data_IF_708005181198
#
_entry.id   IF_708005181198
#
_cell.length_a   1.000
_cell.length_b   1.000
_cell.length_c   1.000
_cell.angle_alpha   90.00
_cell.angle_beta   90.00
_cell.angle_gamma   90.00
#
_symmetry.space_group_name_H-M   'P 1'
#
loop_
_entity.id
_entity.type
_entity.pdbx_description
1 polymer ?
#
# COMPACT_ATOMS: atom_id res chain seq x y z
N UNK A 1 -3.51 -35.47 47.52
CA UNK A 1 -3.06 -34.26 48.18
C UNK A 1 -2.95 -32.92 47.36
N UNK A 2 -4.15 -31.71 47.20
CA UNK A 2 -4.28 -30.85 47.77
C UNK A 2 -3.28 -29.86 46.90
N UNK A 3 -3.59 -29.13 45.85
CA UNK A 3 -3.72 -28.00 46.53
C UNK A 3 -2.21 -26.76 46.04
N UNK A 4 -2.21 -25.99 44.85
CA UNK A 4 -3.36 -24.70 45.16
C UNK A 4 -3.10 -23.77 43.86
N UNK A 5 -3.88 -23.12 43.39
CA UNK A 5 -3.86 -21.78 42.20
C UNK A 5 -3.32 -20.58 43.07
N UNK A 6 -2.83 -19.30 42.35
CA UNK A 6 -3.60 -18.08 43.06
C UNK A 6 -4.12 -17.07 41.78
N UNK A 7 -5.11 -17.10 41.61
CA UNK A 7 -5.74 -15.44 40.99
C UNK A 7 -4.85 -14.32 41.47
N UNK A 8 -4.23 -13.57 40.59
CA UNK A 8 -4.52 -11.92 41.19
C UNK A 8 -4.48 -10.95 40.03
N UNK A 9 -5.11 -10.06 40.00
CA UNK A 9 -5.96 -9.03 39.35
C UNK A 9 -5.20 -7.84 39.80
N UNK A 10 -5.04 -7.08 38.63
CA UNK A 10 -5.14 -5.72 39.08
C UNK A 10 -5.13 -4.85 37.21
N UNK A 11 -6.50 -4.33 36.88
CA UNK A 11 -6.67 -2.98 36.85
C UNK A 11 -5.61 -2.25 36.27
N UNK A 12 -5.75 -1.97 34.87
CA UNK A 12 -5.52 -0.56 34.40
C UNK A 12 -6.86 -0.03 33.46
N UNK A 13 -7.18 0.89 33.87
CA UNK A 13 -8.70 1.53 32.93
C UNK A 13 -7.99 3.00 32.51
N UNK A 14 -7.72 3.40 31.56
CA UNK A 14 -7.54 4.95 31.23
C UNK A 14 -8.19 4.86 30.45
N UNK A 15 -9.09 5.78 31.18
CA UNK A 15 -10.24 6.84 30.40
C UNK A 15 -9.43 8.27 30.40
N UNK A 16 -10.02 8.61 29.52
CA UNK A 16 -9.72 10.21 29.53
C UNK A 16 -10.63 10.51 28.13
N UNK A 17 -12.20 11.16 28.80
CA UNK A 17 -12.82 12.08 28.07
C UNK A 17 -12.53 13.51 27.89
N UNK A 18 -12.05 14.19 27.18
CA UNK A 18 -11.78 15.59 27.23
C UNK A 18 -12.28 16.43 26.13
N UNK A 19 -13.63 16.58 26.24
CA UNK A 19 -14.44 17.93 24.93
C UNK A 19 -13.82 19.01 25.44
N UNK A 20 -13.43 20.22 24.58
CA UNK A 20 -13.90 21.54 24.44
C UNK A 20 -13.62 22.00 22.69
N UNK A 21 -14.90 22.75 22.76
CA UNK A 21 -15.48 23.32 21.56
C UNK A 21 -14.31 24.99 21.38
N UNK A 22 -14.23 25.35 20.47
CA UNK A 22 -14.79 26.71 19.84
C UNK A 22 -14.33 27.21 18.94
N UNK A 23 -14.91 28.22 18.30
CA UNK A 23 -15.33 28.41 16.70
C UNK A 23 -14.85 29.44 16.12
N UNK A 24 -14.75 29.20 15.11
CA UNK A 24 -14.72 31.12 14.40
C UNK A 24 -13.92 32.24 14.74
N UNK A 25 -12.94 32.44 13.38
CA UNK A 25 -13.15 34.05 12.62
C UNK A 25 -12.46 34.04 11.89
N UNK A 26 -12.76 34.95 10.93
CA UNK A 26 -12.39 35.57 9.48
C UNK A 26 -11.35 36.46 9.50
N UNK A 27 -10.55 36.70 9.31
CA UNK A 27 -10.03 38.25 8.94
C UNK A 27 -9.70 38.73 7.69
N UNK A 28 -9.88 39.78 6.95
CA UNK A 28 -9.97 40.15 5.65
C UNK A 28 -9.04 41.13 6.53
N UNK A 29 -7.87 41.70 5.90
CA UNK A 29 -7.55 43.01 5.35
C UNK A 29 -6.51 43.35 3.82
N UNK A 30 -6.95 44.32 3.48
CA UNK A 30 -7.05 45.11 1.93
C UNK A 30 -6.25 46.23 2.71
N UNK A 31 -5.21 46.65 1.48
CA UNK A 31 -4.20 48.05 1.57
C UNK A 31 -3.87 48.11 0.53
N UNK A 32 -4.61 48.73 -0.43
CA UNK A 32 -3.82 49.51 -1.88
C UNK A 32 -2.91 51.09 -0.61
N UNK A 33 -1.48 51.20 -1.71
CA UNK A 33 -0.94 52.32 -1.63
C UNK A 33 -0.51 52.43 -2.76
N UNK A 34 -0.58 53.49 -3.53
CA UNK A 34 0.11 53.85 -5.12
C UNK A 34 1.44 55.02 -4.97
N UNK A 35 2.76 54.94 -5.71
CA UNK A 35 3.28 56.07 -5.30
C UNK A 35 4.11 56.03 -6.47
N UNK A 36 3.86 56.93 -8.18
CA UNK A 36 5.16 57.43 -8.96
C UNK A 36 6.24 58.37 -8.30
N UNK A 37 7.18 58.21 -9.24
CA UNK A 37 8.09 59.06 -8.83
C UNK A 37 9.94 58.96 -9.28
N UNK A 38 10.15 59.46 -10.34
CA UNK A 38 11.45 59.47 -11.00
C UNK A 38 12.27 60.25 -10.63
N UNK A 39 13.64 59.76 -10.37
CA UNK A 39 15.03 60.77 -10.88
C UNK A 39 15.98 59.93 -10.87
N UNK A 40 16.99 60.24 -12.16
CA UNK A 40 18.44 59.36 -12.97
C UNK A 40 19.21 60.05 -12.59
N UNK A 41 20.42 58.63 -12.82
CA UNK A 41 22.14 59.45 -12.99
C UNK A 41 22.73 58.93 -11.41
N UNK A 42 23.84 57.80 -12.28
CA UNK A 42 24.40 57.22 -12.99
C UNK A 42 25.90 56.40 -12.26
N UNK A 43 25.92 55.32 -13.03
CA UNK A 43 27.51 54.84 -13.41
C UNK A 43 27.27 53.67 -12.25
N UNK A 44 28.01 52.20 -12.21
CA UNK A 44 28.86 51.76 -13.32
C UNK A 44 29.05 50.12 -12.74
N UNK A 45 28.45 49.03 -13.98
CA UNK A 45 29.20 48.12 -13.96
C UNK A 45 28.00 47.00 -14.72
N UNK A 46 27.84 47.36 -15.70
CA UNK A 46 27.57 46.04 -16.64
C UNK A 46 27.86 45.10 -15.96
N UNK A 47 26.94 44.19 -15.73
CA UNK A 47 26.58 42.91 -15.78
C UNK A 47 25.45 42.65 -16.32
N UNK A 48 25.52 41.76 -18.00
CA UNK A 48 24.67 41.08 -18.46
C UNK A 48 23.58 40.59 -17.78
N UNK A 49 22.28 41.04 -17.06
CA UNK A 49 21.46 39.83 -17.01
C UNK A 49 20.79 38.94 -18.09
N UNK A 50 21.14 37.92 -18.21
CA UNK A 50 20.68 36.86 -18.97
C UNK A 50 18.84 37.23 -18.68
N UNK A 51 18.58 37.50 -19.80
CA UNK A 51 17.02 37.43 -19.64
C UNK A 51 16.68 36.12 -20.19
N UNK A 52 16.86 34.89 -18.88
CA UNK A 52 16.34 34.14 -18.95
C UNK A 52 14.94 33.35 -19.20
N UNK A 53 14.19 33.47 -20.47
CA UNK A 53 13.02 33.14 -20.92
C UNK A 53 12.77 31.83 -19.98
N UNK A 54 11.93 32.19 -19.17
CA UNK A 54 11.38 30.89 -18.44
C UNK A 54 10.20 30.26 -19.22
N UNK A 55 10.88 29.47 -20.10
CA UNK A 55 9.56 28.24 -21.07
C UNK A 55 9.61 27.30 -20.05
N UNK A 56 8.51 27.22 -19.39
CA UNK A 56 7.82 26.47 -18.50
C UNK A 56 7.37 25.34 -19.51
N UNK A 57 7.69 24.10 -19.87
CA UNK A 57 6.24 23.15 -20.12
C UNK A 57 6.93 22.26 -21.10
N UNK A 58 8.22 21.84 -21.12
CA UNK A 58 8.06 20.29 -21.78
C UNK A 58 7.20 19.79 -20.81
N UNK A 59 6.50 18.89 -20.76
CA UNK A 59 6.07 18.17 -19.80
C UNK A 59 6.76 16.99 -19.59
N UNK A 60 7.14 16.70 -18.50
CA UNK A 60 8.47 15.88 -17.83
C UNK A 60 7.94 14.56 -18.04
N UNK A 61 7.78 13.39 -18.86
CA UNK A 61 7.28 12.09 -19.13
C UNK A 61 7.76 11.33 -18.21
N UNK A 62 6.90 11.25 -17.14
CA UNK A 62 7.29 10.07 -15.75
C UNK A 62 8.25 8.69 -16.72
N UNK A 63 8.97 7.94 -16.78
CA UNK A 63 9.13 6.83 -17.48
C UNK A 63 8.71 5.79 -16.00
N UNK A 64 8.47 4.60 -16.28
CA UNK A 64 8.25 3.15 -15.68
C UNK A 64 9.59 2.35 -15.80
N UNK A 65 10.00 1.61 -15.33
CA UNK A 65 11.01 0.55 -15.75
C UNK A 65 11.11 -0.58 -14.70
N UNK A 66 10.64 -1.77 -15.01
CA UNK A 66 10.01 -3.18 -14.56
C UNK A 66 11.18 -4.05 -14.47
N UNK A 67 11.78 -4.44 -13.40
CA UNK A 67 13.27 -5.07 -13.64
C UNK A 67 13.15 -6.16 -12.92
N UNK A 68 14.60 -6.98 -12.45
CA UNK A 68 14.38 -7.98 -11.09
C UNK A 68 14.61 -7.09 -10.02
N UNK A 69 14.36 -7.06 -9.04
CA UNK A 69 14.46 -6.66 -8.12
C UNK A 69 15.41 -7.60 -7.10
N UNK A 70 16.23 -6.69 -6.04
CA UNK A 70 16.80 -7.41 -5.28
C UNK A 70 16.22 -7.21 -3.71
N UNK A 71 16.86 -7.68 -2.56
CA UNK A 71 15.95 -7.59 -1.21
C UNK A 71 16.28 -6.11 -1.05
N UNK A 72 17.59 -4.82 -1.04
CA UNK A 72 17.38 -3.87 -0.82
C UNK A 72 16.55 -2.73 -1.15
N UNK A 73 15.86 -3.11 -2.18
CA UNK A 73 14.68 -2.36 -3.24
C UNK A 73 13.42 -2.54 -2.27
N UNK A 74 13.72 -3.03 -1.48
CA UNK A 74 12.17 -3.80 -0.44
C UNK A 74 12.35 -2.64 1.03
N UNK A 75 13.64 -2.47 1.31
CA UNK A 75 13.37 -1.99 2.31
C UNK A 75 12.50 -1.06 3.41
N UNK A 76 11.79 0.03 2.24
CA UNK A 76 10.82 0.65 2.22
C UNK A 76 9.50 0.13 2.40
N UNK A 77 8.93 -0.39 1.19
CA UNK A 77 7.59 -1.18 1.30
C UNK A 77 7.38 -2.32 2.18
N UNK A 78 8.65 -2.97 2.42
CA UNK A 78 8.09 -3.92 3.14
C UNK A 78 7.70 -3.39 4.71
N UNK A 79 7.77 -2.37 5.44
CA UNK A 79 7.20 -1.87 6.50
C UNK A 79 5.70 -1.83 6.59
N UNK A 80 5.37 -1.39 5.38
CA UNK A 80 3.98 -1.07 4.88
C UNK A 80 3.04 -2.46 5.28
N UNK A 81 3.70 -3.45 5.37
CA UNK A 81 2.92 -4.66 4.85
C UNK A 81 2.51 -4.76 6.53
N UNK A 82 2.80 -4.83 7.49
CA UNK A 82 2.32 -4.66 8.75
C UNK A 82 2.24 -6.28 9.67
N UNK A 83 2.17 -7.13 8.23
CA UNK A 83 1.49 -8.33 8.54
C UNK A 83 2.61 -9.09 8.89
N UNK A 84 4.26 -8.83 8.57
CA UNK A 84 5.35 -9.27 8.73
C UNK A 84 5.97 -9.29 10.13
N UNK A 85 6.37 -10.23 10.92
CA UNK A 85 6.82 -10.03 12.52
C UNK A 85 8.20 -9.38 12.47
N UNK A 86 8.87 -10.28 11.00
CA UNK A 86 10.55 -9.62 10.98
C UNK A 86 10.77 -9.71 9.54
N UNK A 87 10.28 -7.79 9.15
CA UNK A 87 10.27 -7.99 7.42
C UNK A 87 12.14 -8.23 7.02
N UNK A 88 12.88 -8.34 7.35
CA UNK A 88 13.94 -8.43 6.70
C UNK A 88 14.34 -9.95 6.95
N UNK A 89 13.96 -10.72 7.40
CA UNK A 89 14.07 -11.78 6.80
C UNK A 89 13.21 -12.54 6.07
N UNK A 90 11.71 -11.69 6.08
CA UNK A 90 11.11 -12.21 4.79
C UNK A 90 11.34 -11.93 3.73
N UNK A 91 11.52 -10.49 3.64
CA UNK A 91 12.48 -10.24 2.09
C UNK A 91 13.61 -11.36 2.05
N UNK A 92 14.50 -11.92 2.22
CA UNK A 92 15.51 -12.66 1.81
C UNK A 92 14.70 -14.23 1.62
N UNK A 93 13.12 -14.43 1.72
CA UNK A 93 12.42 -15.18 1.28
C UNK A 93 11.94 -15.22 0.00
N UNK A 94 11.73 -13.97 -0.36
CA UNK A 94 10.80 -13.74 -1.84
C UNK A 94 12.02 -14.28 -2.89
N UNK A 95 10.73 -15.25 -3.84
CA UNK A 95 11.14 -15.38 -4.49
C UNK A 95 10.51 -14.77 -6.09
N UNK A 96 11.43 -14.80 -7.42
CA UNK A 96 10.98 -14.12 -8.35
C UNK A 96 10.56 -12.35 -8.26
N UNK A 97 11.36 -12.09 -7.46
CA UNK A 97 11.11 -10.61 -7.41
C UNK A 97 11.14 -9.86 -8.42
N UNK A 98 10.31 -8.65 -8.41
CA UNK A 98 10.35 -7.74 -9.53
C UNK A 98 9.97 -6.70 -9.03
N UNK A 99 10.82 -5.62 -9.33
CA UNK A 99 10.28 -4.12 -8.93
C UNK A 99 9.87 -2.92 -9.93
N UNK A 100 9.06 -1.88 -9.76
CA UNK A 100 8.99 -1.47 -10.60
C UNK A 100 9.44 0.42 -10.05
N UNK A 101 10.49 0.72 -10.83
CA UNK A 101 11.34 1.79 -10.77
C UNK A 101 10.90 3.30 -11.72
N UNK A 102 10.82 4.35 -10.91
CA UNK A 102 11.01 5.46 -12.28
C UNK A 102 12.82 5.75 -11.65
N UNK A 103 13.66 6.18 -12.46
CA UNK A 103 14.68 6.49 -12.11
C UNK A 103 15.35 5.48 -11.19
N UNK A 104 15.89 6.05 -10.29
CA UNK A 104 16.65 5.51 -8.76
C UNK A 104 15.61 4.97 -7.53
N UNK A 105 14.33 5.35 -8.39
CA UNK A 105 13.43 5.33 -7.01
C UNK A 105 12.44 3.77 -6.91
N UNK A 106 12.42 3.01 -6.03
CA UNK A 106 11.65 2.42 -6.27
C UNK A 106 10.07 2.55 -5.59
N UNK A 107 9.33 2.30 -6.66
CA UNK A 107 7.77 2.67 -6.47
C UNK A 107 7.08 1.54 -6.02
N UNK A 108 7.66 0.56 -6.55
CA UNK A 108 6.78 -0.76 -5.77
C UNK A 108 7.51 -2.21 -6.45
N UNK A 109 6.60 -3.36 -5.24
CA UNK A 109 7.69 -4.73 -5.08
C UNK A 109 6.87 -6.17 -5.28
N UNK A 110 6.84 -6.85 -6.10
CA UNK A 110 6.52 -7.60 -6.51
C UNK A 110 6.57 -9.13 -6.62
N UNK A 111 6.74 -10.19 -5.50
CA UNK A 111 7.27 -11.20 -6.27
C UNK A 111 6.31 -12.77 -4.79
N UNK A 112 7.40 -13.97 -4.73
CA UNK A 112 6.75 -14.92 -3.92
C UNK A 112 7.12 -15.47 -3.12
N UNK A 113 6.41 -15.57 -1.91
CA UNK A 113 6.86 -16.40 -0.69
C UNK A 113 6.40 -17.61 -0.83
N UNK A 114 7.24 -18.69 -0.06
CA UNK A 114 6.91 -20.08 -0.13
C UNK A 114 6.01 -19.74 1.29
N UNK A 115 4.53 -20.21 1.65
CA UNK A 115 4.07 -20.13 3.41
C UNK A 115 4.78 -20.98 3.79
N UNK A 116 5.12 -21.84 3.48
CA UNK A 116 5.88 -22.95 5.03
C UNK A 116 7.20 -22.49 5.33
N UNK A 117 8.11 -21.72 4.45
CA UNK A 117 9.23 -20.89 4.74
C UNK A 117 8.94 -19.48 5.66
N UNK A 118 7.52 -19.15 5.30
CA UNK A 118 7.61 -17.69 5.55
C UNK A 118 6.73 -17.70 6.87
N UNK A 119 6.35 -18.95 7.31
CA UNK A 119 4.95 -18.87 8.72
C UNK A 119 5.32 -18.67 9.89
N UNK A 120 7.00 -18.57 10.26
CA UNK A 120 7.20 -18.21 11.40
C UNK A 120 7.79 -16.59 11.23
N UNK A 121 7.54 -15.99 10.26
CA UNK A 121 7.79 -14.41 9.88
C UNK A 121 6.37 -13.89 10.52
N UNK A 122 5.69 -14.61 9.92
CA UNK A 122 3.81 -13.88 9.93
C UNK A 122 3.40 -13.54 11.75
N UNK A 123 2.92 -12.60 11.12
CA UNK A 123 1.53 -12.31 12.46
C UNK A 123 1.28 -13.84 12.31
N UNK A 124 0.85 -14.06 13.81
CA UNK A 124 -0.16 -15.02 14.36
C UNK A 124 -1.76 -15.06 13.71
N UNK A 125 -2.33 -13.55 13.57
CA UNK A 125 -3.67 -13.39 12.81
C UNK A 125 -3.88 -14.12 11.41
N UNK A 126 -2.88 -13.23 10.83
CA UNK A 126 -2.27 -13.91 9.85
C UNK A 126 -2.24 -15.30 9.30
N UNK A 127 -1.38 -15.98 10.41
CA UNK A 127 -1.25 -17.45 10.26
C UNK A 127 -2.74 -18.29 10.47
N UNK A 128 -3.10 -17.81 11.21
CA UNK A 128 -4.74 -18.53 11.86
C UNK A 128 -5.67 -17.96 10.36
N UNK A 129 -5.52 -16.80 9.94
CA UNK A 129 -6.46 -16.93 8.63
C UNK A 129 -6.24 -17.37 7.17
N UNK A 130 -4.74 -17.89 7.03
CA UNK A 130 -4.46 -18.59 6.35
C UNK A 130 -4.79 -20.27 6.54
N UNK A 131 -4.62 -20.58 7.68
CA UNK A 131 -5.29 -21.87 8.18
C UNK A 131 -6.63 -22.61 7.91
N UNK A 132 -7.27 -21.28 8.15
CA UNK A 132 -8.85 -21.13 8.06
C UNK A 132 -8.97 -21.35 6.63
N UNK A 133 -8.47 -20.62 5.28
CA UNK A 133 -8.51 -20.40 3.93
C UNK A 133 -7.95 -21.96 3.19
N UNK A 134 -7.05 -22.12 3.82
CA UNK A 134 -6.19 -23.08 3.24
C UNK A 134 -6.61 -24.94 3.87
N UNK A 135 -7.63 -24.69 4.59
CA UNK A 135 -7.75 -25.96 5.69
C UNK A 135 -8.35 -27.21 4.55
N UNK A 136 -8.42 -27.25 3.69
CA UNK A 136 -9.44 -27.99 2.40
C UNK A 136 -8.14 -28.39 1.45
N UNK A 137 -7.01 -28.02 1.42
CA UNK A 137 -6.12 -27.56 0.17
C UNK A 137 -5.14 -29.04 0.93
N UNK A 138 -5.07 -30.50 0.00
CA UNK A 138 -4.49 -31.56 0.69
C UNK A 138 -2.89 -31.49 0.09
N UNK A 139 -2.50 -30.53 -0.59
CA UNK A 139 -0.84 -29.71 -0.34
C UNK A 139 -1.05 -28.15 0.04
N UNK A 140 0.29 -28.21 0.86
CA UNK A 140 -0.16 -26.79 1.19
C UNK A 140 1.93 -26.74 0.97
N UNK A 141 2.47 -27.62 0.18
CA UNK A 141 3.67 -26.85 -0.57
C UNK A 141 3.35 -26.29 -1.58
N UNK A 142 2.19 -26.49 -2.09
CA UNK A 142 2.30 -25.83 -3.55
C UNK A 142 1.49 -24.33 -2.79
N UNK A 143 1.83 -23.72 -1.73
CA UNK A 143 0.82 -22.43 -1.15
C UNK A 143 2.03 -21.36 -1.49
N UNK A 144 1.56 -20.55 -1.45
CA UNK A 144 2.90 -19.12 -1.83
C UNK A 144 1.73 -17.83 -1.79
N UNK A 145 2.41 -16.91 -1.03
CA UNK A 145 2.40 -15.57 -0.71
C UNK A 145 2.48 -14.97 -1.30
N UNK A 146 1.53 -14.09 -1.85
CA UNK A 146 1.93 -12.60 -2.93
C UNK A 146 2.55 -11.43 -2.61
N UNK A 147 3.68 -11.04 -2.13
CA UNK A 147 4.03 -10.09 -1.76
C UNK A 147 3.69 -9.07 -3.21
N UNK A 148 2.58 -8.01 -2.90
CA UNK A 148 2.41 -7.01 -3.55
C UNK A 148 2.19 -5.68 -2.59
N UNK A 149 3.52 -4.97 -2.54
CA UNK A 149 3.91 -3.40 -2.40
C UNK A 149 3.86 -2.26 -2.67
N UNK A 150 3.29 -1.27 -2.64
CA UNK A 150 3.83 -0.38 -3.46
C UNK A 150 2.89 0.67 -2.90
N UNK A 151 3.83 2.29 -3.93
CA UNK A 151 3.56 3.34 -3.15
C UNK A 151 1.94 3.91 -4.15
N UNK A 152 1.34 5.02 -3.23
CA UNK A 152 -0.26 4.84 -4.22
C UNK A 152 0.38 5.98 -5.55
N UNK A 153 -1.03 5.32 -6.33
CA UNK A 153 -0.59 5.92 -7.97
C UNK A 153 0.60 5.80 -8.59
N UNK A 154 0.95 4.13 -8.91
CA UNK A 154 1.15 3.58 -9.83
C UNK A 154 0.68 3.67 -10.70
N UNK A 155 0.74 3.63 -11.69
CA UNK A 155 -0.23 3.63 -12.93
C UNK A 155 -0.47 1.58 -13.01
N UNK A 156 -1.99 1.61 -13.59
CA UNK A 156 -2.07 0.36 -13.62
C UNK A 156 -1.83 -0.73 -14.44
N UNK A 157 -1.00 0.00 -15.40
CA UNK A 157 -0.61 -1.03 -16.49
C UNK A 157 0.68 -0.78 -15.82
N UNK A 158 1.27 -0.38 -15.58
CA UNK A 158 2.84 -0.68 -14.85
C UNK A 158 2.29 -1.66 -14.11
N UNK A 159 1.35 -1.98 -13.13
CA UNK A 159 1.03 -3.13 -12.58
C UNK A 159 0.61 -4.31 -13.45
N UNK A 160 -0.33 -3.92 -14.36
CA UNK A 160 -0.98 -5.07 -15.13
C UNK A 160 1.11 -6.23 -16.23
N UNK A 161 2.24 -5.14 -16.37
CA UNK A 161 3.00 -6.07 -17.26
C UNK A 161 3.78 -6.33 -15.79
N UNK A 162 3.67 -6.19 -14.58
CA UNK A 162 4.58 -6.90 -13.71
C UNK A 162 3.79 -8.06 -13.81
N UNK A 163 2.25 -8.07 -13.35
CA UNK A 163 1.50 -9.14 -13.15
C UNK A 163 2.34 -10.61 -14.68
N UNK A 164 2.49 -9.85 -15.68
CA UNK A 164 2.61 -10.93 -17.09
C UNK A 164 4.51 -10.58 -16.74
N UNK A 165 5.08 -10.15 -16.50
CA UNK A 165 6.33 -10.64 -16.11
C UNK A 165 6.58 -11.95 -15.57
N UNK A 166 6.00 -11.60 -14.25
CA UNK A 166 5.84 -12.78 -13.32
C UNK A 166 4.75 -13.71 -13.54
N UNK A 167 5.93 -14.67 -14.42
CA UNK A 167 4.83 -15.92 -14.98
C UNK A 167 4.38 -17.06 -13.69
N UNK A 168 3.62 -17.33 -13.43
CA UNK A 168 2.80 -17.42 -12.33
C UNK A 168 2.59 -18.98 -12.54
N UNK A 169 3.65 -19.64 -12.16
CA UNK A 169 3.79 -21.06 -12.41
C UNK A 169 2.99 -21.80 -10.97
N UNK A 170 2.31 -21.40 -10.27
CA UNK A 170 1.91 -21.64 -8.90
C UNK A 170 0.58 -22.11 -8.96
N UNK A 171 0.39 -23.08 -7.87
CA UNK A 171 -0.90 -23.74 -7.45
C UNK A 171 -1.97 -23.06 -6.90
N UNK A 172 -1.20 -22.65 -6.15
CA UNK A 172 -2.35 -21.67 -5.44
C UNK A 172 -1.27 -20.39 -4.87
N UNK A 173 -1.98 -19.53 -4.88
CA UNK A 173 -1.43 -17.97 -4.56
C UNK A 173 -2.21 -17.08 -3.48
N UNK A 174 -1.79 -16.66 -2.09
CA UNK A 174 -2.26 -15.77 -1.01
C UNK A 174 -1.96 -14.37 -1.35
N UNK A 175 -2.69 -13.59 -1.51
CA UNK A 175 -2.87 -12.10 -1.58
C UNK A 175 -3.36 -11.89 -0.78
N UNK A 176 -2.81 -10.67 -0.35
CA UNK A 176 -2.78 -9.98 1.64
C UNK A 176 -3.31 -8.58 0.78
N UNK A 177 -4.05 -7.66 1.23
CA UNK A 177 -4.32 -7.08 0.83
C UNK A 177 -4.52 -5.61 2.16
N UNK A 178 -4.47 -4.75 2.90
CA UNK A 178 -5.06 -3.84 3.48
C UNK A 178 -6.62 -3.25 2.90
N UNK A 179 -7.28 -3.20 4.07
CA UNK A 179 -8.44 -2.85 3.44
C UNK A 179 -9.37 -1.36 3.78
N UNK A 180 -9.88 -0.95 3.33
CA UNK A 180 -10.53 0.51 3.62
C UNK A 180 -11.55 0.53 3.76
N UNK A 181 -12.61 1.13 4.52
CA UNK A 181 -13.90 1.36 5.06
C UNK A 181 -14.69 2.25 3.63
N UNK A 182 -15.30 2.05 2.19
CA UNK A 182 -15.33 2.54 1.33
C UNK A 182 -17.13 3.04 1.90
N UNK A 183 -17.46 4.77 1.58
CA UNK A 183 -18.41 5.18 1.69
C UNK A 183 -19.57 4.74 0.19
N UNK A 184 -21.11 5.36 0.85
CA UNK A 184 -21.75 4.96 -0.67
C UNK A 184 -21.10 5.52 -1.93
N UNK A 185 -20.73 6.68 -1.86
CA UNK A 185 -20.18 7.47 -3.00
C UNK A 185 -18.90 6.89 -3.82
N UNK A 186 -18.29 6.19 -2.91
CA UNK A 186 -17.10 5.06 -3.57
C UNK A 186 -17.33 4.23 -3.94
N UNK A 187 -18.77 3.19 -3.14
CA UNK A 187 -18.88 2.09 -3.56
C UNK A 187 -19.78 2.46 -4.83
N UNK A 188 -20.78 3.62 -4.84
CA UNK A 188 -21.34 3.90 -6.16
C UNK A 188 -20.50 3.98 -7.50
N UNK A 189 -18.90 5.16 -7.27
CA UNK A 189 -18.73 5.15 -8.41
C UNK A 189 -17.56 3.72 -8.96
N UNK A 190 -17.54 2.97 -8.40
CA UNK A 190 -16.64 1.60 -8.37
C UNK A 190 -17.68 1.01 -9.44
N UNK A 191 -19.24 0.35 -8.77
CA UNK A 191 -20.03 0.19 -9.49
C UNK A 191 -20.40 0.47 -11.13
N UNK A 192 -19.72 1.59 -11.32
CA UNK A 192 -19.85 2.32 -12.53
C UNK A 192 -18.70 2.20 -13.22
N UNK A 193 -17.10 1.73 -12.61
CA UNK A 193 -16.32 1.02 -12.97
C UNK A 193 -16.15 -0.29 -13.55
N UNK A 194 -16.89 -0.93 -12.51
CA UNK A 194 -16.80 -2.37 -12.27
C UNK A 194 -18.00 -3.07 -12.37
N UNK A 195 -18.96 -2.64 -12.83
CA UNK A 195 -20.82 -3.26 -13.17
C UNK A 195 -20.83 -4.57 -12.74
N UNK A 196 -19.86 -5.36 -12.87
CA UNK A 196 -20.38 -7.01 -13.02
C UNK A 196 -19.70 -7.21 -11.18
N UNK A 197 -19.06 -6.84 -10.54
CA UNK A 197 -18.41 -6.77 -9.28
C UNK A 197 -19.68 -6.81 -8.21
N UNK A 198 -19.73 -7.72 -7.00
CA UNK A 198 -20.17 -7.53 -5.84
C UNK A 198 -19.46 -6.82 -5.11
N UNK A 199 -19.61 -5.06 -4.85
CA UNK A 199 -18.69 -4.71 -3.73
C UNK A 199 -19.26 -4.55 -2.50
N UNK A 200 -18.41 -4.95 -1.24
CA UNK A 200 -18.50 -4.61 0.08
C UNK A 200 -18.35 -3.48 0.73
N UNK A 201 -18.87 -2.82 1.65
CA UNK A 201 -18.17 -2.17 2.37
C UNK A 201 -16.77 -1.62 2.68
N UNK A 202 -16.09 -3.19 2.96
CA UNK A 202 -14.62 -3.26 2.90
C UNK A 202 -13.89 -3.92 1.49
N UNK A 203 -13.25 -2.89 1.18
CA UNK A 203 -12.53 -2.97 0.03
C UNK A 203 -10.61 -3.04 -0.27
N UNK A 204 -10.25 -3.70 -0.83
CA UNK A 204 -9.19 -4.06 -0.40
C UNK A 204 -8.04 -2.16 -1.27
N UNK A 205 -6.73 -1.88 -0.65
CA UNK A 205 -6.64 -0.95 -1.09
C UNK A 205 -5.99 -0.84 -2.63
N UNK A 206 -5.69 -1.39 -2.78
CA UNK A 206 -5.32 -1.99 -4.44
C UNK A 206 -6.76 -2.12 -4.76
N UNK A 207 -7.41 -0.78 -5.38
CA UNK A 207 -8.56 -1.60 -6.32
C UNK A 207 -8.65 -2.19 -7.17
N UNK A 208 -7.58 -2.46 -8.31
CA UNK A 208 -7.52 -3.64 -9.27
C UNK A 208 -7.50 -4.80 -8.89
N UNK A 209 -7.42 -5.24 -7.57
CA UNK A 209 -7.51 -6.53 -6.93
C UNK A 209 -8.70 -6.85 -6.93
N UNK A 210 -9.52 -6.15 -6.91
CA UNK A 210 -11.38 -6.84 -6.61
C UNK A 210 -11.30 -7.44 -7.94
N UNK A 211 -10.88 -6.59 -9.31
CA UNK A 211 -11.06 -6.72 -11.14
C UNK A 211 -10.32 -8.30 -11.01
N UNK A 212 -9.09 -8.61 -10.17
CA UNK A 212 -8.51 -10.00 -10.66
C UNK A 212 -9.38 -10.87 -9.47
N UNK A 213 -9.55 -10.63 -8.35
CA UNK A 213 -9.51 -11.49 -7.47
C UNK A 213 -11.21 -11.83 -6.42
N UNK A 214 -11.81 -10.93 -7.27
CA UNK A 214 -13.17 -10.71 -6.69
C UNK A 214 -14.18 -11.90 -6.38
N UNK A 215 -13.97 -12.81 -7.08
CA UNK A 215 -14.54 -14.00 -7.23
C UNK A 215 -13.88 -15.32 -6.66
N UNK A 216 -13.00 -15.17 -5.64
CA UNK A 216 -12.48 -16.04 -5.31
C UNK A 216 -12.11 -16.23 -4.09
N UNK A 217 -12.06 -17.49 -3.43
CA UNK A 217 -12.41 -17.29 -1.66
C UNK A 217 -11.26 -16.30 -0.98
N UNK A 218 -12.49 -15.41 -0.01
CA UNK A 218 -11.81 -14.71 0.71
C UNK A 218 -11.64 -14.55 2.25
N UNK A 219 -10.94 -14.35 3.17
CA UNK A 219 -11.37 -14.23 4.44
C UNK A 219 -10.81 -12.67 4.90
N UNK A 220 -10.84 -12.41 5.74
CA UNK A 220 -10.46 -11.00 7.28
C UNK A 220 -9.72 -11.62 7.97
N UNK A 221 -8.77 -10.46 8.43
CA UNK A 221 -8.50 -10.54 9.69
C UNK A 221 -7.76 -9.20 10.17
N UNK A 222 -7.48 -9.15 11.47
CA UNK A 222 -6.77 -7.74 11.99
C UNK A 222 -5.93 -8.10 12.57
N UNK A 223 -4.66 -6.61 12.85
CA UNK A 223 -3.54 -6.42 13.44
C UNK A 223 -3.80 -5.27 14.20
N UNK A 224 -3.86 -5.00 15.35
CA UNK A 224 -3.98 -3.84 15.70
C UNK A 224 -5.82 -3.19 15.39
N UNK A 225 -5.74 -1.89 14.96
CA UNK A 225 -6.59 -1.37 14.23
C UNK A 225 -6.82 -1.48 12.83
N UNK A 226 -5.72 -1.95 12.29
CA UNK A 226 -5.42 -2.33 10.77
C UNK A 226 -6.22 -3.66 10.45
N UNK A 227 -7.16 -3.47 9.31
CA UNK A 227 -8.06 -4.57 8.80
C UNK A 227 -7.21 -4.66 7.55
N UNK A 228 -7.15 -6.27 6.80
CA UNK A 228 -6.87 -7.16 5.64
C UNK A 228 -7.84 -7.96 5.41
N UNK A 229 -7.65 -8.40 4.38
CA UNK A 229 -8.44 -9.09 3.32
C UNK A 229 -6.89 -10.20 2.79
N UNK A 230 -7.68 -11.30 2.83
CA UNK A 230 -6.59 -12.65 2.49
C UNK A 230 -7.81 -13.21 1.56
N UNK A 231 -7.34 -12.80 0.11
CA UNK A 231 -7.26 -13.91 -1.03
C UNK A 231 -6.94 -15.27 -1.27
N UNK A 232 -7.31 -16.65 -1.54
CA UNK A 232 -6.96 -17.63 -2.10
C UNK A 232 -7.43 -17.79 -3.83
N UNK A 233 -6.22 -17.27 -4.64
CA UNK A 233 -6.61 -17.82 -6.17
C UNK A 233 -5.77 -19.02 -6.06
N UNK A 234 -6.58 -19.51 -7.32
CA UNK A 234 -5.96 -20.93 -8.47
C UNK A 234 -5.31 -20.43 -9.47
N UNK A 235 -4.30 -21.27 -9.69
CA UNK A 235 -3.84 -20.82 -11.65
C UNK A 235 -4.76 -20.55 -12.35
N UNK A 236 -5.85 -20.91 -12.28
CA UNK A 236 -7.08 -20.10 -13.14
C UNK A 236 -6.98 -19.08 -13.15
N UNK A 237 -7.01 -17.89 -12.12
CA UNK A 237 -7.09 -16.49 -11.67
C UNK A 237 -5.87 -15.77 -12.74
N UNK A 238 -4.54 -16.44 -13.16
CA UNK A 238 -3.68 -15.94 -13.77
C UNK A 238 -3.49 -16.64 -15.12
#
# INVERSE_FOLDING_TARGET
MKNLSPNLMSNNKCTNKSSNSDSLSSSKMSSTTSSEGSSNMSSTTSSEISESTFTQSSTESISYEIQNGLAEDLSLLIRNTCYVSSPETFVDQIEDLCVVKSDEVTLGGFGFVNYLKAKKNLHRNMTKAIKKLTNHLEDKNGVFIFFNERFPGLPEKAIVEVFKKLKFKLEYCLIVSQVFEADKEEISRLKRKYPKLVLDKLLPNHLEQINLFGKTTKTYFSIGDIKFVLFLADKSNF
#
